data_IF_054220869954
#
_entry.id   IF_054220869954
#
_cell.length_a   1.000
_cell.length_b   1.000
_cell.length_c   1.000
_cell.angle_alpha   90.00
_cell.angle_beta   90.00
_cell.angle_gamma   90.00
#
_symmetry.space_group_name_H-M   'P 1'
#
loop_
_entity.id
_entity.type
_entity.pdbx_description
1 polymer ?
#
# COMPACT_ATOMS: atom_id res chain seq x y z
N UNK A 1 22.99 -5.49 26.92
CA UNK A 1 23.08 -4.42 25.76
C UNK A 1 22.01 -3.96 25.61
N UNK A 2 22.19 -2.75 26.15
CA UNK A 2 20.34 -1.79 26.22
C UNK A 2 20.39 -1.54 24.62
N UNK A 3 19.30 -1.99 24.54
CA UNK A 3 18.75 -1.18 22.74
C UNK A 3 17.20 -0.84 23.18
N UNK A 4 16.86 0.16 22.12
CA UNK A 4 15.86 1.09 22.66
C UNK A 4 15.16 0.89 21.18
N UNK A 5 13.71 0.65 20.50
CA UNK A 5 12.70 0.88 19.29
C UNK A 5 12.04 2.18 19.38
N UNK A 6 12.12 2.64 18.34
CA UNK A 6 10.77 3.70 18.20
C UNK A 6 10.37 3.45 17.02
N UNK A 7 8.87 2.88 17.36
CA UNK A 7 7.87 2.63 15.87
C UNK A 7 7.29 4.13 15.16
N UNK A 8 6.79 3.73 14.43
CA UNK A 8 5.65 4.98 13.56
C UNK A 8 4.78 3.76 12.51
N UNK A 9 3.50 3.96 12.64
CA UNK A 9 2.78 3.23 12.02
C UNK A 9 2.65 3.99 10.65
N UNK A 10 2.17 3.37 9.11
CA UNK A 10 2.03 4.52 8.40
C UNK A 10 0.85 3.70 7.37
N UNK A 11 -0.54 4.15 7.86
CA UNK A 11 -1.41 2.89 7.42
C UNK A 11 -2.01 4.00 6.24
N UNK A 12 -2.80 2.99 5.64
CA UNK A 12 -3.88 3.66 4.12
C UNK A 12 -5.14 4.88 4.71
N UNK A 13 -5.59 4.40 6.02
CA UNK A 13 -6.34 5.47 6.47
C UNK A 13 -5.67 6.37 7.58
N UNK A 14 -5.44 7.69 7.23
CA UNK A 14 -4.96 8.43 8.26
C UNK A 14 -5.59 9.53 7.90
N UNK A 15 -6.41 10.58 8.88
CA UNK A 15 -6.05 12.01 8.91
C UNK A 15 -4.87 12.42 7.70
N UNK A 16 -5.45 13.71 6.36
CA UNK A 16 -4.53 14.40 5.53
C UNK A 16 -3.67 14.98 6.27
N UNK A 17 -3.70 15.77 7.09
CA UNK A 17 -2.95 16.74 7.93
C UNK A 17 -1.51 16.33 8.37
N UNK A 18 -2.35 15.12 9.12
CA UNK A 18 -1.33 14.24 10.14
C UNK A 18 -0.41 12.70 9.17
N UNK A 19 -1.18 12.94 8.26
CA UNK A 19 -0.26 12.28 7.03
C UNK A 19 0.98 12.84 6.73
N UNK A 20 0.51 14.39 5.60
CA UNK A 20 1.36 15.12 5.72
C UNK A 20 2.19 15.25 6.74
N UNK A 21 2.31 15.79 8.03
CA UNK A 21 3.50 15.93 8.74
C UNK A 21 4.07 14.31 9.04
N UNK A 22 3.44 13.53 9.00
CA UNK A 22 4.73 12.41 9.42
C UNK A 22 5.42 12.22 7.92
N UNK A 23 4.84 12.48 6.47
CA UNK A 23 5.38 11.95 5.18
C UNK A 23 6.71 12.95 5.40
N UNK A 24 6.71 14.29 5.70
CA UNK A 24 7.48 15.61 5.52
C UNK A 24 8.37 15.21 6.68
N UNK A 25 8.35 14.74 8.06
CA UNK A 25 9.17 13.96 8.73
C UNK A 25 10.21 12.71 8.72
N UNK A 26 9.78 12.08 7.69
CA UNK A 26 10.23 10.78 7.53
C UNK A 26 11.14 11.05 6.17
N UNK A 27 10.71 12.16 5.01
CA UNK A 27 11.33 12.63 3.72
C UNK A 27 12.38 13.36 4.07
N UNK A 28 12.51 13.79 5.37
CA UNK A 28 13.60 14.68 5.98
C UNK A 28 14.96 13.59 6.66
N UNK A 29 14.06 12.79 7.33
CA UNK A 29 14.74 12.25 8.38
C UNK A 29 15.57 10.67 7.48
N UNK A 30 15.17 9.93 6.30
CA UNK A 30 15.24 8.72 5.91
C UNK A 30 16.25 9.37 4.53
N UNK A 31 16.59 10.64 4.49
CA UNK A 31 17.00 10.66 3.27
C UNK A 31 18.82 10.78 3.50
N UNK A 32 19.48 10.08 3.05
CA UNK A 32 20.34 10.03 3.22
C UNK A 32 21.35 10.63 2.05
N UNK A 33 22.29 11.70 2.07
CA UNK A 33 23.28 12.10 0.88
C UNK A 33 24.63 13.13 1.16
N UNK A 34 24.67 12.03 2.78
CA UNK A 34 25.96 12.56 3.36
C UNK A 34 27.29 12.38 2.11
N UNK A 35 28.48 12.47 2.50
CA UNK A 35 29.62 12.21 1.95
C UNK A 35 30.17 11.00 2.67
N UNK A 36 30.99 9.75 2.40
CA UNK A 36 31.50 9.21 3.22
C UNK A 36 32.06 9.13 4.30
N UNK A 37 31.71 9.25 5.37
CA UNK A 37 32.46 9.33 6.56
C UNK A 37 32.09 10.79 7.61
N UNK A 38 30.54 11.53 7.10
CA UNK A 38 29.77 12.51 7.54
C UNK A 38 28.80 11.63 8.75
N UNK A 39 28.96 12.64 9.53
CA UNK A 39 27.48 12.13 10.60
C UNK A 39 26.16 12.40 9.82
N UNK A 40 25.40 11.66 10.07
CA UNK A 40 24.20 11.56 9.46
C UNK A 40 23.16 12.78 9.42
N UNK A 41 22.58 13.81 8.55
CA UNK A 41 22.05 14.89 8.89
C UNK A 41 20.60 14.73 9.57
N UNK A 42 20.32 13.74 9.58
CA UNK A 42 19.45 13.26 10.50
C UNK A 42 19.36 12.85 11.90
N UNK A 43 20.77 12.85 12.48
CA UNK A 43 21.17 13.29 13.47
C UNK A 43 21.01 14.80 14.09
N UNK A 44 20.79 15.56 13.48
CA UNK A 44 20.66 16.76 14.09
C UNK A 44 18.90 17.12 13.70
N UNK A 45 18.24 16.31 13.42
CA UNK A 45 16.83 16.67 13.28
C UNK A 45 16.36 16.87 14.84
N UNK A 46 15.30 17.84 15.24
CA UNK A 46 14.76 17.73 16.61
C UNK A 46 14.13 16.95 17.17
N UNK A 47 13.61 15.87 16.25
CA UNK A 47 12.84 14.88 17.11
C UNK A 47 13.60 13.73 17.59
N UNK A 48 14.46 13.12 16.53
CA UNK A 48 15.34 12.10 16.05
C UNK A 48 16.65 12.81 17.85
N UNK A 49 17.27 14.06 17.54
CA UNK A 49 17.93 14.07 18.69
C UNK A 49 17.52 14.02 20.21
N UNK A 50 16.19 14.67 20.20
CA UNK A 50 15.72 14.54 21.13
C UNK A 50 15.55 12.90 21.79
N UNK A 51 15.18 12.10 21.43
CA UNK A 51 15.12 10.86 21.46
C UNK A 51 16.67 9.69 21.62
N UNK A 52 17.85 11.03 21.34
CA UNK A 52 19.26 10.78 21.39
C UNK A 52 19.22 10.91 22.86
N UNK A 53 18.89 12.45 22.99
CA UNK A 53 19.50 12.66 24.53
C UNK A 53 18.89 12.02 25.40
N UNK A 54 17.11 11.64 25.64
CA UNK A 54 16.36 10.99 26.28
C UNK A 54 16.91 9.42 26.94
N UNK A 55 17.74 8.77 25.93
CA UNK A 55 17.79 7.32 26.06
C UNK A 55 19.13 7.16 26.65
N UNK A 56 19.53 6.65 27.77
CA UNK A 56 20.78 5.50 27.98
C UNK A 56 21.51 4.36 27.07
N UNK A 57 20.28 4.23 26.39
CA UNK A 57 20.67 2.35 25.79
C UNK A 57 21.48 3.38 24.61
N UNK A 58 22.53 2.02 24.33
CA UNK A 58 23.69 2.21 23.10
C UNK A 58 23.43 2.14 21.70
N UNK A 59 22.50 1.52 21.76
CA UNK A 59 21.96 1.52 20.32
C UNK A 59 20.61 1.70 20.46
N UNK A 60 19.33 2.69 19.26
CA UNK A 60 18.44 2.83 19.00
C UNK A 60 18.21 2.77 17.72
N UNK A 61 17.20 2.00 17.56
CA UNK A 61 17.18 1.81 16.39
C UNK A 61 15.56 2.51 16.61
N UNK A 62 15.49 3.07 14.58
CA UNK A 62 13.64 3.31 14.16
C UNK A 62 12.92 2.90 13.70
N UNK A 63 11.85 2.35 13.83
CA UNK A 63 11.24 1.50 13.17
C UNK A 63 10.28 1.89 12.25
N UNK A 64 9.86 1.29 10.83
CA UNK A 64 8.78 2.21 10.14
C UNK A 64 8.13 1.14 9.70
N UNK A 65 6.52 0.85 10.21
CA UNK A 65 5.89 -0.07 9.77
C UNK A 65 4.78 0.11 9.03
N UNK A 66 5.18 0.52 7.70
CA UNK A 66 4.25 1.05 6.69
C UNK A 66 3.34 -0.29 5.60
N UNK A 67 2.25 0.23 5.29
CA UNK A 67 1.33 -0.84 4.49
C UNK A 67 2.12 -0.44 2.41
N UNK A 68 1.49 -1.21 1.72
CA UNK A 68 2.35 -0.61 0.44
C UNK A 68 1.88 0.47 -0.09
N UNK A 69 2.10 1.48 0.62
CA UNK A 69 2.14 2.90 0.53
C UNK A 69 3.53 3.42 0.56
N UNK A 70 4.30 2.67 0.83
CA UNK A 70 5.61 2.86 1.07
C UNK A 70 7.13 2.36 -0.47
N UNK A 71 5.87 1.69 -1.42
CA UNK A 71 6.56 1.15 -2.05
C UNK A 71 6.67 2.36 -3.43
N UNK A 72 5.47 3.33 -3.10
CA UNK A 72 5.37 4.69 -4.60
C UNK A 72 5.72 5.81 -4.19
N UNK A 73 6.63 6.68 -4.62
CA UNK A 73 6.69 8.36 -4.50
C UNK A 73 7.49 8.66 -3.27
N UNK A 74 8.26 7.71 -2.81
CA UNK A 74 9.13 8.13 -1.21
C UNK A 74 10.91 7.92 -1.76
N UNK A 75 11.68 8.91 -1.25
CA UNK A 75 12.74 8.93 -1.79
C UNK A 75 13.39 8.23 -0.04
N UNK A 76 13.71 7.17 0.30
CA UNK A 76 13.93 7.17 1.63
C UNK A 76 14.99 6.32 1.41
N UNK A 77 15.72 5.99 2.71
CA UNK A 77 16.98 5.45 2.61
C UNK A 77 16.78 4.36 4.11
N UNK A 78 16.35 3.23 3.55
CA UNK A 78 16.60 2.18 5.22
C UNK A 78 17.82 1.53 5.42
N UNK A 79 18.34 1.14 6.53
CA UNK A 79 19.73 0.47 6.83
C UNK A 79 19.34 -1.34 6.33
N UNK A 80 17.64 -1.83 6.71
CA UNK A 80 17.59 -3.25 6.41
C UNK A 80 15.57 -3.00 6.24
N UNK A 81 15.49 -3.84 6.01
CA UNK A 81 13.80 -4.01 5.56
C UNK A 81 13.19 -5.71 6.09
N UNK A 82 11.98 -5.81 6.75
CA UNK A 82 11.42 -7.16 6.58
C UNK A 82 10.16 -6.88 5.73
N UNK A 83 9.78 -8.17 4.71
CA UNK A 83 8.94 -7.89 3.64
C UNK A 83 7.80 -8.76 3.98
N UNK A 84 7.16 -8.82 4.18
CA UNK A 84 5.88 -9.51 3.99
C UNK A 84 5.19 -10.11 2.40
N UNK A 85 5.41 -10.63 1.86
CA UNK A 85 5.66 -11.10 -0.01
C UNK A 85 4.12 -10.64 -0.45
N UNK A 86 3.54 -9.55 -0.94
CA UNK A 86 2.53 -9.54 -1.52
C UNK A 86 2.51 -10.12 -3.23
N UNK A 87 3.80 -9.58 -4.13
CA UNK A 87 3.98 -9.35 -5.42
C UNK A 87 5.46 -9.48 -5.42
N UNK A 88 5.74 -10.03 -6.57
CA UNK A 88 7.38 -9.64 -6.79
C UNK A 88 7.45 -8.23 -7.31
N UNK A 89 6.73 -7.05 -8.04
CA UNK A 89 6.65 -5.80 -7.93
C UNK A 89 6.98 -5.02 -6.55
N UNK A 90 6.21 -5.62 -5.25
CA UNK A 90 6.20 -5.31 -4.31
C UNK A 90 7.34 -5.42 -3.41
N UNK A 91 8.46 -6.69 -3.60
CA UNK A 91 9.82 -7.03 -3.41
C UNK A 91 10.97 -5.93 -3.81
N UNK A 92 10.53 -6.13 -5.37
CA UNK A 92 11.79 -5.15 -5.95
C UNK A 92 11.68 -3.19 -5.53
N UNK A 93 10.31 -2.73 -5.17
CA UNK A 93 9.67 -1.54 -5.26
C UNK A 93 10.43 -1.48 -3.45
N UNK A 94 10.40 -2.24 -2.34
CA UNK A 94 10.79 -1.93 -1.34
C UNK A 94 12.19 -2.16 -1.35
N UNK A 95 13.04 -3.19 -1.54
CA UNK A 95 14.00 -3.49 -2.10
C UNK A 95 15.05 -2.29 -2.21
N UNK A 96 14.71 -1.22 -3.24
CA UNK A 96 14.78 -0.20 -4.04
C UNK A 96 14.71 1.31 -2.61
N UNK A 97 14.25 0.83 -1.60
CA UNK A 97 14.57 1.60 -0.65
C UNK A 97 15.25 1.24 0.64
N UNK A 98 15.86 0.53 0.88
CA UNK A 98 17.02 -0.16 1.43
C UNK A 98 18.41 0.11 0.74
N UNK A 99 19.11 0.76 1.45
CA UNK A 99 20.64 1.24 1.04
C UNK A 99 20.07 2.40 -0.32
N UNK A 100 19.65 3.33 -0.43
CA UNK A 100 19.08 3.80 -1.48
C UNK A 100 19.92 4.83 -2.22
N UNK A 101 20.96 5.76 -0.87
CA UNK A 101 21.60 6.46 -1.73
C UNK A 101 23.12 6.30 -1.02
N UNK A 102 23.18 4.82 -0.89
CA UNK A 102 24.47 4.40 -0.40
C UNK A 102 25.08 3.56 -1.06
N UNK A 103 26.06 4.03 -1.95
CA UNK A 103 27.08 3.03 -2.82
C UNK A 103 27.87 2.20 -2.54
N UNK A 104 27.81 2.01 -1.38
CA UNK A 104 28.94 0.84 -0.42
C UNK A 104 28.61 -0.48 -0.11
N UNK A 105 29.17 -1.72 -0.48
CA UNK A 105 29.35 -2.52 -0.55
C UNK A 105 28.32 -3.38 0.29
N UNK A 106 27.62 -4.27 -0.08
CA UNK A 106 26.58 -5.37 0.85
C UNK A 106 27.65 -6.65 1.39
N UNK A 107 28.02 -6.31 2.69
CA UNK A 107 28.78 -7.85 3.43
C UNK A 107 28.13 -8.34 3.93
N UNK A 108 26.47 -8.02 4.27
CA UNK A 108 25.46 -8.99 5.25
C UNK A 108 24.45 -8.64 4.58
N UNK A 109 22.97 -9.73 4.87
CA UNK A 109 21.43 -9.60 4.50
C UNK A 109 20.82 -8.54 5.07
N UNK A 110 20.49 -8.01 4.42
CA UNK A 110 19.95 -6.49 4.86
C UNK A 110 18.39 -6.49 4.69
N UNK A 111 17.76 -7.49 4.05
CA UNK A 111 16.31 -7.82 3.63
C UNK A 111 16.23 -9.29 3.58
N UNK A 112 15.29 -9.42 4.67
CA UNK A 112 14.47 -10.82 4.89
C UNK A 112 12.99 -10.49 4.45
N UNK A 113 12.78 -11.54 3.38
CA UNK A 113 11.63 -12.18 3.22
C UNK A 113 10.78 -13.10 4.43
N UNK A 114 9.55 -12.38 4.67
CA UNK A 114 8.39 -14.11 5.24
C UNK A 114 8.07 -14.86 4.18
N UNK A 115 8.23 -16.05 4.76
CA UNK A 115 7.97 -17.25 4.06
C UNK A 115 6.48 -17.13 3.50
N UNK A 116 5.47 -16.68 4.39
CA UNK A 116 4.04 -16.21 4.17
C UNK A 116 4.07 -15.09 4.05
N UNK A 117 2.70 -14.64 3.70
CA UNK A 117 2.23 -13.53 4.10
C UNK A 117 1.00 -13.93 5.12
N UNK A 118 0.25 -12.99 5.42
CA UNK A 118 -0.45 -13.12 6.67
C UNK A 118 -1.39 -14.16 6.16
N UNK A 119 -1.70 -13.87 5.27
CA UNK A 119 -3.51 -14.46 4.47
C UNK A 119 -2.45 -16.21 4.45
N UNK A 120 -1.47 -16.53 3.88
CA UNK A 120 -1.12 -17.97 3.52
C UNK A 120 -0.93 -18.50 4.94
N UNK A 121 -0.25 -17.86 5.78
CA UNK A 121 -0.10 -17.96 7.40
C UNK A 121 -1.11 -18.42 7.98
N UNK A 122 -2.87 -17.71 7.76
CA UNK A 122 -4.00 -18.03 8.42
C UNK A 122 -4.38 -19.62 8.15
N UNK A 123 -3.92 -19.56 6.30
CA UNK A 123 -4.80 -21.30 5.65
C UNK A 123 -6.41 -20.78 5.92
N UNK A 124 -6.45 -19.69 5.73
CA UNK A 124 -7.87 -19.39 4.99
C UNK A 124 -8.74 -19.33 4.14
N UNK A 125 -7.18 -18.59 3.06
CA UNK A 125 -7.75 -17.98 1.92
C UNK A 125 -7.11 -19.29 0.82
N UNK A 126 -7.61 -19.50 -0.63
CA UNK A 126 -7.51 -20.17 -1.68
C UNK A 126 -6.50 -19.26 -2.42
N UNK A 127 -6.57 -18.20 -2.18
CA UNK A 127 -5.62 -16.77 -3.12
C UNK A 127 -4.97 -16.36 -2.24
N UNK A 128 -4.16 -16.48 -2.26
CA UNK A 128 -2.65 -15.65 -0.79
C UNK A 128 -2.32 -14.52 -1.21
N UNK A 129 -1.76 -14.47 -2.18
CA UNK A 129 -1.60 -13.14 -3.14
C UNK A 129 -2.33 -12.35 -3.49
N UNK A 130 -3.31 -12.32 -2.78
CA UNK A 130 -4.28 -11.16 -3.36
C UNK A 130 -4.72 -10.16 -2.21
N UNK A 131 -5.35 -8.88 -2.87
CA UNK A 131 -5.40 -7.69 -1.74
C UNK A 131 -4.35 -7.01 -0.87
N UNK A 132 -3.33 -6.81 -1.66
CA UNK A 132 -2.82 -6.79 -3.11
C UNK A 132 -2.26 -8.08 -3.67
N UNK A 133 -2.24 -8.27 -4.87
CA UNK A 133 -1.40 -9.20 -5.21
C UNK A 133 -1.77 -9.58 -6.75
N UNK A 134 -1.53 -10.44 -7.88
CA UNK A 134 -1.78 -11.18 -9.06
C UNK A 134 -3.13 -12.36 -8.70
N UNK A 135 -3.70 -13.01 -7.52
CA UNK A 135 -4.10 -13.93 -7.72
C UNK A 135 -5.77 -14.12 -7.82
N UNK A 136 -6.31 -13.22 -8.53
CA UNK A 136 -7.08 -12.16 -8.84
C UNK A 136 -8.39 -13.45 -9.22
N UNK A 137 -8.09 -14.86 -9.87
CA UNK A 137 -9.27 -15.55 -10.45
C UNK A 137 -8.67 -17.27 -10.03
N UNK A 138 -9.51 -17.85 -9.72
CA UNK A 138 -8.82 -19.49 -9.34
C UNK A 138 -8.35 -20.13 -11.13
N UNK A 139 -8.36 -19.55 -11.60
CA UNK A 139 -7.95 -19.89 -12.97
C UNK A 139 -5.96 -19.21 -12.55
N UNK A 140 -5.91 -18.21 -11.91
CA UNK A 140 -4.69 -17.35 -11.79
C UNK A 140 -4.16 -17.62 -9.83
N UNK A 141 -4.78 -18.62 -9.42
CA UNK A 141 -3.77 -19.58 -8.34
C UNK A 141 -2.90 -19.76 -8.53
N UNK A 142 -1.75 -19.89 -7.74
CA UNK A 142 -0.35 -21.00 -7.66
C UNK A 142 -1.20 -22.02 -6.95
N UNK A 143 -0.12 -23.12 -7.57
CA UNK A 143 0.07 -24.39 -6.67
C UNK A 143 0.53 -24.69 -5.24
N UNK A 144 1.44 -23.78 -4.59
CA UNK A 144 1.78 -23.40 -3.24
C UNK A 144 1.65 -21.90 -3.08
N UNK A 145 1.93 -21.39 -1.49
CA UNK A 145 1.53 -20.15 -1.08
C UNK A 145 3.19 -20.35 -0.30
N UNK A 146 4.14 -21.07 -0.08
CA UNK A 146 5.10 -21.15 0.51
C UNK A 146 6.47 -20.30 -0.11
N UNK A 147 6.93 -19.16 -0.04
CA UNK A 147 7.66 -18.43 -0.89
C UNK A 147 9.03 -18.65 -1.04
N UNK A 148 9.41 -19.85 -0.66
CA UNK A 148 10.71 -20.60 -1.03
C UNK A 148 10.60 -21.76 -2.16
N UNK A 149 8.96 -21.67 -2.09
CA UNK A 149 9.04 -22.58 -3.34
C UNK A 149 8.99 -21.45 -4.58
N UNK A 150 8.45 -20.59 -4.75
CA UNK A 150 7.64 -19.88 -5.70
C UNK A 150 9.29 -18.74 -6.20
N UNK A 151 9.99 -18.47 -5.69
CA UNK A 151 11.14 -17.90 -5.80
C UNK A 151 12.50 -18.32 -5.93
N UNK A 152 13.60 -18.04 -6.76
CA UNK A 152 14.53 -18.63 -6.50
C UNK A 152 15.98 -17.98 -5.50
N UNK A 153 15.63 -18.51 -4.34
CA UNK A 153 16.67 -18.42 -3.44
C UNK A 153 18.04 -17.52 -3.61
N UNK A 154 18.86 -18.55 -4.18
CA UNK A 154 19.95 -17.96 -4.95
C UNK A 154 20.16 -16.54 -5.44
N UNK A 155 18.98 -16.42 -6.51
CA UNK A 155 19.01 -15.54 -7.28
C UNK A 155 19.14 -14.52 -6.39
N UNK A 156 17.78 -14.56 -5.23
CA UNK A 156 17.75 -13.38 -4.65
C UNK A 156 18.56 -13.05 -3.24
N UNK A 157 19.12 -14.13 -3.06
CA UNK A 157 20.88 -13.66 -2.33
C UNK A 157 21.75 -12.88 -2.91
N UNK A 158 21.75 -13.17 -4.85
CA UNK A 158 23.00 -12.81 -5.26
C UNK A 158 22.59 -11.17 -5.66
N UNK A 159 20.92 -10.86 -5.91
CA UNK A 159 20.62 -10.06 -6.43
C UNK A 159 19.17 -9.64 -6.31
N UNK A 160 18.40 -8.47 -5.79
CA UNK A 160 17.49 -8.03 -5.92
C UNK A 160 17.24 -7.10 -6.77
N UNK A 161 16.65 -7.38 -8.57
CA UNK A 161 16.53 -6.12 -8.96
C UNK A 161 15.33 -6.45 -10.17
N UNK A 162 15.10 -5.71 -10.77
CA UNK A 162 14.04 -5.73 -11.77
C UNK A 162 14.23 -6.90 -12.93
N UNK A 163 15.09 -7.56 -12.86
CA UNK A 163 14.85 -8.24 -14.27
C UNK A 163 13.85 -9.52 -14.70
N UNK A 164 13.18 -9.97 -13.54
CA UNK A 164 12.50 -10.72 -13.76
C UNK A 164 11.40 -10.42 -14.05
N UNK A 165 11.01 -8.87 -13.67
CA UNK A 165 9.97 -8.35 -13.60
C UNK A 165 9.94 -7.74 -15.54
N UNK A 166 10.94 -6.95 -15.89
CA UNK A 166 11.08 -6.81 -17.05
C UNK A 166 10.74 -7.84 -18.31
N UNK A 167 11.84 -8.87 -17.95
CA UNK A 167 12.11 -9.70 -19.07
C UNK A 167 11.04 -11.11 -18.62
N UNK A 168 10.51 -11.95 -19.44
CA UNK A 168 9.92 -12.53 -19.30
C UNK A 168 10.17 -13.71 -20.22
N UNK A 169 10.12 -14.86 -18.88
CA UNK A 169 11.24 -16.41 -19.49
C UNK A 169 10.53 -17.01 -20.61
N UNK A 170 11.14 -17.62 -21.37
CA UNK A 170 10.79 -18.31 -22.61
C UNK A 170 9.29 -19.01 -22.26
N UNK A 171 9.49 -20.16 -21.39
CA UNK A 171 8.53 -20.64 -20.69
C UNK A 171 7.80 -19.89 -19.47
N UNK A 172 6.81 -19.92 -19.18
CA UNK A 172 6.36 -19.65 -17.82
C UNK A 172 5.45 -20.56 -17.44
N UNK A 173 6.21 -20.08 -15.97
CA UNK A 173 5.22 -20.92 -15.04
C UNK A 173 4.68 -20.60 -14.39
N UNK A 174 3.43 -19.91 -14.55
CA UNK A 174 2.54 -19.01 -13.88
C UNK A 174 1.92 -19.43 -12.79
N UNK A 175 1.71 -20.93 -12.76
CA UNK A 175 1.20 -21.79 -11.35
C UNK A 175 2.31 -21.77 -10.23
N UNK A 176 3.56 -21.90 -10.69
CA UNK A 176 4.85 -22.27 -9.59
C UNK A 176 6.04 -21.11 -9.61
N UNK A 177 5.67 -19.79 -10.04
CA UNK A 177 6.69 -18.79 -10.08
C UNK A 177 5.86 -17.22 -9.45
N UNK A 178 6.15 -16.79 -9.02
CA UNK A 178 5.61 -15.53 -8.16
C UNK A 178 5.79 -14.67 -9.49
N UNK A 179 6.65 -14.28 -9.95
CA UNK A 179 6.87 -13.10 -11.11
C UNK A 179 5.94 -13.83 -12.55
N UNK A 180 6.18 -15.31 -12.70
CA UNK A 180 5.74 -15.28 -13.94
C UNK A 180 4.03 -15.44 -13.97
N UNK A 181 3.45 -15.63 -12.82
CA UNK A 181 2.26 -15.94 -12.78
C UNK A 181 1.93 -13.76 -12.70
N UNK A 182 2.62 -13.05 -12.39
CA UNK A 182 2.12 -11.74 -12.72
C UNK A 182 1.90 -11.26 -14.21
N UNK A 183 3.56 -11.66 -14.94
CA UNK A 183 3.30 -11.86 -16.24
C UNK A 183 2.42 -12.08 -17.11
N UNK A 184 1.88 -13.87 -16.97
CA UNK A 184 0.94 -14.36 -17.37
C UNK A 184 -0.30 -13.47 -17.20
N UNK A 185 -0.97 -13.36 -15.81
CA UNK A 185 -2.07 -12.12 -15.63
C UNK A 185 -1.95 -10.99 -16.51
N UNK A 186 -1.32 -9.84 -16.28
CA UNK A 186 -0.87 -8.82 -16.94
C UNK A 186 -1.33 -9.06 -18.72
N UNK A 187 -0.48 -10.54 -19.16
CA UNK A 187 -0.75 -10.73 -20.64
C UNK A 187 -2.17 -11.32 -20.75
N UNK A 188 -2.78 -11.73 -19.56
CA UNK A 188 -4.53 -11.73 -20.17
C UNK A 188 -5.20 -11.04 -20.19
N UNK A 189 -4.78 -9.58 -19.69
CA UNK A 189 -5.52 -8.80 -18.98
C UNK A 189 -5.11 -7.34 -20.27
N UNK A 190 -4.52 -7.90 -20.72
CA UNK A 190 -3.87 -6.58 -22.16
C UNK A 190 -4.45 -7.34 -23.21
N UNK A 191 -4.71 -8.60 -23.25
CA UNK A 191 -5.20 -9.95 -24.45
C UNK A 191 -3.92 -9.66 -25.35
N UNK A 192 -2.51 -9.93 -24.85
CA UNK A 192 -1.28 -9.79 -25.88
C UNK A 192 -0.94 -10.70 -26.61
N UNK A 193 -1.82 -11.78 -26.50
CA UNK A 193 -1.80 -12.87 -27.18
C UNK A 193 -2.78 -12.37 -28.96
N UNK A 194 -3.61 -11.43 -28.70
CA UNK A 194 -4.45 -10.80 -30.00
C UNK A 194 -3.18 -9.41 -30.68
N UNK A 195 -2.36 -8.65 -29.67
CA UNK A 195 -1.78 -7.93 -30.34
C UNK A 195 -0.61 -8.77 -30.49
N UNK A 196 0.29 -9.73 -30.64
CA UNK A 196 1.61 -10.17 -30.91
C UNK A 196 1.07 -11.63 -31.62
N UNK A 197 0.10 -11.56 -32.03
CA UNK A 197 -0.36 -13.60 -32.34
C UNK A 197 1.37 -14.33 -32.69
N UNK A 198 1.28 -14.97 -31.97
CA UNK A 198 2.48 -16.10 -32.39
C UNK A 198 1.99 -16.53 -33.88
N UNK A 199 2.80 -16.42 -34.83
CA UNK A 199 2.79 -17.23 -36.00
C UNK A 199 2.47 -18.88 -35.59
N UNK A 200 0.80 -18.78 -35.76
CA UNK A 200 0.40 -20.54 -35.84
C UNK A 200 -0.17 -20.51 -37.42
N UNK A 201 0.04 -21.37 -37.75
CA UNK A 201 -0.63 -21.93 -39.23
C UNK A 201 -1.51 -22.21 -38.43
N UNK A 202 -2.59 -21.39 -38.19
CA UNK A 202 -3.75 -21.84 -38.04
C UNK A 202 -4.74 -21.94 -39.22
N UNK A 203 -5.19 -23.47 -39.89
CA UNK A 203 -5.52 -23.88 -41.15
C UNK A 203 -6.80 -23.19 -40.82
N UNK A 204 -7.48 -22.30 -42.20
CA UNK A 204 -8.65 -21.86 -42.40
C UNK A 204 -9.80 -22.51 -42.64
N UNK A 205 -10.93 -22.54 -41.78
CA UNK A 205 -12.00 -23.20 -41.41
C UNK A 205 -13.00 -23.06 -42.58
N UNK A 206 -13.45 -23.56 -42.98
CA UNK A 206 -14.39 -23.85 -43.87
C UNK A 206 -16.26 -23.40 -43.36
N UNK A 207 -16.63 -22.41 -44.12
CA UNK A 207 -17.61 -22.06 -43.53
C UNK A 207 -18.44 -21.23 -44.45
N UNK A 208 -19.79 -22.30 -44.79
CA UNK A 208 -21.14 -21.62 -45.33
C UNK A 208 -19.87 -21.60 -46.86
N UNK A 209 -19.06 -22.59 -47.09
CA UNK A 209 -18.42 -22.43 -48.95
C UNK A 209 -17.87 -21.35 -49.35
N UNK A 210 -17.46 -20.80 -48.14
CA UNK A 210 -16.19 -19.91 -47.68
C UNK A 210 -14.73 -20.14 -46.81
N UNK A 211 -13.76 -19.78 -47.35
CA UNK A 211 -12.44 -20.29 -46.76
C UNK A 211 -12.69 -18.66 -45.40
N UNK A 212 -12.76 -19.16 -44.17
CA UNK A 212 -12.67 -17.99 -43.03
C UNK A 212 -11.21 -18.43 -42.24
N UNK A 213 -10.59 -17.77 -42.47
CA UNK A 213 -9.40 -17.20 -41.13
C UNK A 213 -10.46 -17.73 -39.85
N UNK A 214 -9.98 -18.10 -38.71
CA UNK A 214 -11.19 -18.63 -37.83
C UNK A 214 -10.69 -17.26 -37.23
N UNK A 215 -12.27 -16.34 -36.93
CA UNK A 215 -12.13 -14.92 -36.28
C UNK A 215 -11.66 -15.23 -34.78
N UNK A 216 -10.68 -14.35 -34.45
CA UNK A 216 -9.72 -14.86 -33.51
C UNK A 216 -10.81 -14.50 -32.11
N UNK A 217 -11.15 -15.20 -31.47
CA UNK A 217 -12.49 -15.14 -30.22
C UNK A 217 -11.81 -14.39 -29.29
N UNK A 218 -11.65 -12.95 -30.03
CA UNK A 218 -10.87 -12.57 -28.33
C UNK A 218 -10.92 -10.76 -28.35
N UNK A 219 -12.06 -10.43 -29.27
CA UNK A 219 -12.86 -9.15 -29.04
C UNK A 219 -13.63 -9.11 -27.84
N UNK A 220 -13.04 -9.45 -26.54
CA UNK A 220 -13.83 -9.20 -25.47
C UNK A 220 -13.86 -8.18 -24.19
N UNK A 221 -14.55 -7.60 -23.89
CA UNK A 221 -15.10 -6.28 -23.03
C UNK A 221 -14.07 -6.39 -21.52
N UNK A 222 -13.40 -7.72 -21.25
CA UNK A 222 -12.42 -7.77 -20.47
C UNK A 222 -10.78 -7.67 -20.12
N UNK A 223 -10.70 -7.63 -21.74
CA UNK A 223 -8.89 -7.27 -22.15
C UNK A 223 -9.55 -5.72 -22.98
N UNK A 224 -7.79 -5.21 -22.68
CA UNK A 224 -7.46 -3.71 -23.04
C UNK A 224 -7.58 -4.16 -25.09
N UNK A 225 -6.86 -5.42 -25.26
CA UNK A 225 -7.05 -5.72 -26.92
C UNK A 225 -9.17 -5.53 -27.44
N UNK A 226 -9.86 -5.88 -26.52
CA UNK A 226 -10.94 -5.87 -26.92
C UNK A 226 -11.73 -4.28 -27.12
N UNK A 227 -10.81 -3.63 -25.91
CA UNK A 227 -11.68 -2.02 -25.88
C UNK A 227 -10.98 -1.25 -27.12
N UNK A 228 -9.87 -1.50 -27.66
CA UNK A 228 -8.93 -1.05 -28.55
C UNK A 228 -9.14 -1.29 -30.08
N UNK A 229 -9.38 -2.76 -30.32
CA UNK A 229 -9.83 -2.95 -31.47
C UNK A 229 -11.46 -3.71 -31.79
N UNK A 230 -11.79 -3.76 -30.78
CA UNK A 230 -13.29 -3.34 -31.24
C UNK A 230 -14.44 -2.49 -31.11
N UNK A 231 -15.35 -2.24 -31.23
CA UNK A 231 -16.72 -1.41 -30.76
C UNK A 231 -16.95 -1.11 -29.58
N UNK A 232 -16.24 -1.54 -28.92
CA UNK A 232 -16.82 -1.61 -27.51
C UNK A 232 -16.72 0.07 -26.62
N UNK A 233 -15.89 0.54 -26.93
CA UNK A 233 -15.38 1.88 -26.65
C UNK A 233 -16.56 2.91 -27.39
N UNK A 234 -17.37 2.45 -27.93
CA UNK A 234 -18.78 3.25 -28.05
C UNK A 234 -19.74 2.87 -27.52
N UNK A 235 -19.40 2.52 -26.94
CA UNK A 235 -20.90 1.65 -25.28
C UNK A 235 -19.72 1.82 -23.78
N UNK A 236 -20.72 2.56 -22.88
CA UNK A 236 -20.03 2.50 -21.57
C UNK A 236 -19.89 0.96 -20.49
N UNK A 237 -20.27 0.10 -21.89
CA UNK A 237 -20.65 -1.42 -21.17
C UNK A 237 -19.32 -2.23 -20.42
N UNK A 238 -18.00 -2.04 -21.67
CA UNK A 238 -16.87 -2.33 -20.82
C UNK A 238 -16.77 -1.30 -19.37
N UNK A 239 -16.71 -0.71 -19.08
CA UNK A 239 -17.11 0.03 -17.78
C UNK A 239 -18.15 -0.43 -16.58
N UNK A 240 -18.90 -0.94 -17.27
CA UNK A 240 -20.15 -1.34 -16.21
C UNK A 240 -19.69 -2.82 -15.96
N UNK A 241 -19.16 -3.35 -16.38
CA UNK A 241 -18.13 -5.36 -16.47
C UNK A 241 -17.43 -4.53 -15.74
N UNK A 242 -16.35 -4.06 -16.25
CA UNK A 242 -14.58 -3.83 -15.68
C UNK A 242 -14.59 -2.73 -14.75
N UNK A 243 -14.98 -2.60 -13.84
CA UNK A 243 -15.12 -1.07 -12.94
C UNK A 243 -14.06 -0.93 -12.97
N UNK A 244 -13.69 0.71 -12.89
CA UNK A 244 -12.17 1.06 -12.39
C UNK A 244 -12.68 1.14 -11.07
N UNK A 245 -11.70 0.63 -9.73
CA UNK A 245 -11.85 0.42 -8.73
C UNK A 245 -12.70 -0.79 -7.89
N UNK A 246 -13.36 -1.49 -8.54
CA UNK A 246 -14.16 -2.92 -8.02
C UNK A 246 -14.24 -2.83 -6.54
N UNK A 247 -14.40 -2.20 -5.96
CA UNK A 247 -14.13 -2.01 -4.12
C UNK A 247 -15.61 -1.49 -3.78
N UNK A 248 -16.14 -2.13 -2.45
CA UNK A 248 -17.33 -1.60 -1.37
C UNK A 248 -16.70 0.17 -1.30
N UNK A 249 -17.69 0.61 -1.99
CA UNK A 249 -18.19 2.71 -1.73
C UNK A 249 -16.76 2.87 -0.69
N UNK A 250 -16.12 4.15 -0.55
CA UNK A 250 -15.13 4.78 0.13
C UNK A 250 -16.14 5.57 0.70
N UNK A 251 -16.22 5.63 1.87
CA UNK A 251 -16.71 6.83 2.96
C UNK A 251 -15.71 8.01 2.77
N UNK A 252 -15.52 9.55 2.82
CA UNK A 252 -14.83 10.26 3.07
C UNK A 252 -15.39 11.46 4.56
N UNK A 253 -14.56 10.79 5.36
CA UNK A 253 -15.05 12.14 6.57
C UNK A 253 -13.53 13.01 6.90
N UNK A 254 -14.16 13.78 7.85
CA UNK A 254 -13.37 14.66 8.22
C UNK A 254 -13.69 15.31 9.38
N UNK A 255 -12.51 15.47 9.96
CA UNK A 255 -12.28 15.55 11.40
C UNK A 255 -12.24 17.07 11.65
N UNK A 256 -13.15 17.77 12.51
CA UNK A 256 -13.49 18.82 12.16
C UNK A 256 -13.16 19.35 13.67
N UNK A 257 -12.60 20.59 14.41
CA UNK A 257 -12.67 21.29 15.32
C UNK A 257 -13.82 22.28 15.33
N UNK A 258 -14.98 21.87 16.18
CA UNK A 258 -16.42 23.16 16.38
C UNK A 258 -15.80 23.81 17.33
N UNK A 259 -15.14 23.61 18.38
CA UNK A 259 -15.11 24.90 19.40
C UNK A 259 -13.48 24.74 19.85
N UNK A 260 -12.98 25.65 19.97
CA UNK A 260 -11.66 25.98 20.94
C UNK A 260 -11.74 24.88 21.77
N UNK A 261 -10.31 24.39 22.31
CA UNK A 261 -10.21 22.88 23.68
C UNK A 261 -11.13 22.00 23.61
N UNK A 262 -11.77 21.85 22.84
CA UNK A 262 -12.62 20.53 22.68
C UNK A 262 -11.64 19.49 21.58
N UNK A 263 -12.32 18.41 21.94
CA UNK A 263 -11.88 17.30 20.86
C UNK A 263 -12.27 17.63 19.22
N UNK A 264 -11.61 17.11 18.80
CA UNK A 264 -12.20 17.27 16.96
C UNK A 264 -13.59 16.22 16.77
N UNK A 265 -14.51 16.24 15.89
CA UNK A 265 -15.27 15.17 15.85
C UNK A 265 -15.49 14.72 14.05
N UNK A 266 -15.72 14.05 13.70
CA UNK A 266 -15.80 13.36 12.34
C UNK A 266 -16.94 13.92 11.82
N UNK A 267 -17.22 14.78 10.69
CA UNK A 267 -18.60 15.09 10.23
C UNK A 267 -18.48 14.42 8.71
N UNK A 268 -19.58 14.09 8.23
CA UNK A 268 -19.25 13.98 6.96
C UNK A 268 -20.46 15.12 6.15
N UNK A 269 -20.20 15.51 5.15
CA UNK A 269 -20.69 16.75 4.00
C UNK A 269 -21.96 16.04 3.09
N UNK A 270 -23.51 16.52 3.64
CA UNK A 270 -24.36 15.73 3.17
C UNK A 270 -24.87 17.01 2.36
N UNK A 271 -25.00 17.25 1.09
CA UNK A 271 -25.50 18.51 0.31
C UNK A 271 -27.49 18.68 0.59
N UNK A 272 -28.15 17.44 1.38
CA UNK A 272 -29.51 18.06 2.17
C UNK A 272 -28.92 19.02 3.31
N UNK A 273 -28.22 18.31 4.33
CA UNK A 273 -28.12 18.85 5.72
C UNK A 273 -26.89 19.45 5.87
N UNK A 274 -26.13 19.45 5.19
CA UNK A 274 -24.41 20.31 5.57
C UNK A 274 -23.52 19.28 6.30
N UNK A 275 -23.00 19.71 6.65
CA UNK A 275 -22.41 19.03 7.85
C UNK A 275 -22.80 18.60 8.79
N UNK A 276 -23.07 16.73 9.28
CA UNK A 276 -23.48 16.48 9.88
C UNK A 276 -22.37 15.30 10.87
N UNK A 277 -22.09 15.34 12.39
CA UNK A 277 -21.74 14.66 13.03
C UNK A 277 -22.14 12.63 12.41
N UNK A 278 -21.04 11.68 12.82
CA UNK A 278 -21.28 10.91 12.49
C UNK A 278 -20.95 9.83 13.57
N UNK A 279 -19.68 9.78 14.21
CA UNK A 279 -19.37 9.04 14.99
C UNK A 279 -20.10 7.95 15.44
N UNK A 280 -21.18 8.40 15.91
CA UNK A 280 -21.97 7.46 16.65
C UNK A 280 -22.74 6.36 15.52
N UNK A 281 -23.05 7.00 14.44
CA UNK A 281 -23.71 6.51 13.34
C UNK A 281 -22.61 5.27 12.47
N UNK A 282 -21.52 5.85 12.77
CA UNK A 282 -20.69 4.94 12.08
C UNK A 282 -19.35 3.60 13.48
N UNK A 283 -19.96 3.75 14.50
CA UNK A 283 -19.61 3.53 15.83
C UNK A 283 -17.95 3.74 15.65
N UNK A 284 -17.24 4.90 15.39
CA UNK A 284 -16.01 5.67 15.63
C UNK A 284 -16.50 5.66 16.98
N UNK A 285 -15.03 5.23 17.90
CA UNK A 285 -14.65 5.61 19.39
C UNK A 285 -13.55 5.99 19.10
N UNK A 286 -12.98 7.16 19.86
CA UNK A 286 -12.01 7.67 20.03
C UNK A 286 -10.75 6.66 21.17
N UNK A 287 -9.79 5.92 21.22
CA UNK A 287 -8.94 5.17 21.63
C UNK A 287 -7.52 5.77 22.16
N UNK A 288 -7.27 6.46 23.12
CA UNK A 288 -5.96 7.27 23.36
C UNK A 288 -5.05 6.16 23.81
N UNK A 289 -3.64 6.08 23.35
CA UNK A 289 -2.96 5.47 23.52
C UNK A 289 -2.23 5.66 25.08
N UNK A 290 -1.95 4.50 25.99
CA UNK A 290 -1.10 4.56 27.26
C UNK A 290 0.12 5.41 27.26
N UNK A 291 0.77 6.01 27.83
CA UNK A 291 1.53 7.18 27.86
C UNK A 291 3.03 6.33 27.89
N UNK A 292 3.18 5.40 28.10
CA UNK A 292 4.26 4.07 28.00
C UNK A 292 4.40 3.43 26.97
N UNK A 293 3.40 3.68 26.04
CA UNK A 293 3.53 3.37 24.51
C UNK A 293 3.68 4.60 23.44
N UNK A 294 3.40 5.46 24.13
CA UNK A 294 3.59 7.07 23.24
C UNK A 294 5.45 7.28 23.60
N UNK A 295 6.07 7.05 24.51
CA UNK A 295 7.48 7.14 24.74
C UNK A 295 8.24 5.83 23.68
N UNK A 296 7.57 5.02 23.29
CA UNK A 296 8.13 4.07 22.42
C UNK A 296 7.70 4.45 20.83
N UNK A 297 7.49 5.90 20.83
CA UNK A 297 6.89 6.52 19.17
C UNK A 297 8.45 6.93 18.65
N UNK A 298 8.51 6.94 17.56
CA UNK A 298 9.24 7.83 16.89
C UNK A 298 8.38 8.95 16.60
N UNK A 299 7.57 9.85 16.29
CA UNK A 299 7.12 10.58 16.15
C UNK A 299 5.60 10.41 16.56
N UNK A 300 5.80 11.75 17.45
CA UNK A 300 4.35 12.42 18.23
C UNK A 300 3.35 13.02 17.28
N UNK A 301 1.98 13.00 17.22
CA UNK A 301 1.14 13.94 15.97
C UNK A 301 0.16 14.33 16.58
N UNK A 302 -0.07 15.51 16.84
CA UNK A 302 -1.26 16.28 17.26
C UNK A 302 -1.61 16.91 16.47
N UNK A 303 -3.13 16.63 15.89
CA UNK A 303 -3.96 17.41 14.65
C UNK A 303 -4.42 18.29 15.04
N UNK A 304 -4.76 19.03 16.46
CA UNK A 304 -5.15 19.87 16.93
C UNK A 304 -3.69 21.34 16.89
N UNK A 305 -3.06 20.75 17.36
CA UNK A 305 -1.22 21.31 17.07
C UNK A 305 -1.05 21.75 15.65
N UNK A 306 -1.23 20.66 15.15
CA UNK A 306 -1.00 21.15 13.37
C UNK A 306 -1.57 21.80 12.59
N UNK A 307 -2.95 21.55 12.88
CA UNK A 307 -4.07 22.99 12.60
C UNK A 307 -4.22 23.69 13.09
N UNK A 308 -3.69 24.30 14.45
CA UNK A 308 -3.20 25.55 15.17
C UNK A 308 -1.85 26.43 14.67
N UNK A 309 -0.92 25.64 13.97
CA UNK A 309 0.27 25.65 13.51
C UNK A 309 -0.04 26.14 11.72
N UNK A 310 -1.11 26.14 11.17
CA UNK A 310 -1.51 26.01 10.22
C UNK A 310 -2.09 27.64 9.99
N UNK A 311 -2.54 28.35 10.67
CA UNK A 311 -3.61 29.15 10.73
C UNK A 311 -3.05 29.98 10.72
N UNK A 312 -3.31 30.81 9.70
CA UNK A 312 -2.54 32.26 9.02
C UNK A 312 -3.73 33.33 9.99
N UNK A 313 -3.69 34.04 10.14
CA UNK A 313 -4.10 35.00 11.10
C UNK A 313 -5.39 35.61 10.93
N UNK A 314 -6.07 35.43 9.85
CA UNK A 314 -7.47 35.67 9.12
C UNK A 314 -8.34 34.63 9.07
N UNK A 315 -8.19 33.27 9.24
CA UNK A 315 -9.24 33.05 8.98
C UNK A 315 -9.54 32.20 10.45
N UNK A 316 -10.82 31.55 10.52
CA UNK A 316 -11.92 31.01 11.21
C UNK A 316 -11.14 29.78 11.73
N UNK A 317 -11.05 28.92 12.41
CA UNK A 317 -10.33 27.72 13.00
C UNK A 317 -10.59 26.59 12.48
N UNK A 318 -12.18 26.82 11.99
CA UNK A 318 -12.57 25.49 11.09
C UNK A 318 -12.72 25.57 9.98
N UNK A 319 -12.18 26.24 9.02
CA UNK A 319 -11.91 26.49 7.90
C UNK A 319 -10.81 25.25 6.92
N UNK A 320 -9.56 25.27 7.65
CA UNK A 320 -8.57 24.87 7.77
C UNK A 320 -9.11 23.10 8.03
N UNK A 321 -9.80 22.98 8.91
CA UNK A 321 -10.48 21.30 9.28
C UNK A 321 -10.85 20.92 7.90
N UNK A 322 -11.87 21.81 7.55
CA UNK A 322 -12.72 21.24 6.06
C UNK A 322 -11.52 20.70 5.14
N UNK A 323 -10.35 21.23 5.47
CA UNK A 323 -9.78 20.77 3.87
C UNK A 323 -8.71 20.04 3.79
N UNK A 324 -8.27 19.97 5.36
CA UNK A 324 -7.03 19.02 5.84
C UNK A 324 -7.31 17.68 6.67
N UNK A 325 -8.15 17.76 7.09
CA UNK A 325 -9.28 16.82 8.09
C UNK A 325 -9.90 15.99 7.35
N UNK A 326 -9.63 15.87 6.15
CA UNK A 326 -9.87 14.55 5.31
C UNK A 326 -9.54 13.05 5.63
N UNK A 327 -10.40 12.29 6.21
CA UNK A 327 -10.09 10.87 5.97
C UNK A 327 -10.76 9.63 4.99
N UNK A 328 -10.51 9.43 4.18
CA UNK A 328 -11.29 8.12 3.69
C UNK A 328 -10.79 6.69 3.86
N UNK A 329 -12.08 5.86 3.91
CA UNK A 329 -12.06 4.39 4.75
C UNK A 329 -13.47 3.86 3.87
N UNK A 330 -13.50 2.52 3.83
CA UNK A 330 -14.81 1.69 3.64
C UNK A 330 -15.47 1.46 4.77
N UNK A 331 -16.20 1.72 4.30
CA UNK A 331 -17.70 1.86 5.43
C UNK A 331 -18.01 -0.02 5.27
N UNK A 332 -18.51 -0.84 6.19
CA UNK A 332 -19.15 -2.28 5.88
C UNK A 332 -20.60 -2.46 6.88
N UNK A 333 -21.39 -2.20 5.83
CA UNK A 333 -22.74 -2.37 6.83
C UNK A 333 -23.68 -3.41 7.77
N UNK A 334 -22.38 -3.85 7.94
CA UNK A 334 -22.54 -4.87 9.04
C UNK A 334 -23.09 -4.38 10.38
N UNK A 335 -24.11 -4.55 11.27
CA UNK A 335 -24.31 -4.03 11.90
C UNK A 335 -23.90 -4.08 13.33
N UNK A 336 -22.20 -4.44 13.10
CA UNK A 336 -21.31 -4.62 14.31
C UNK A 336 -20.02 -4.39 14.18
N UNK A 337 -19.91 -3.08 13.20
CA UNK A 337 -18.72 -2.77 12.74
C UNK A 337 -17.92 -1.51 14.09
N UNK A 338 -17.38 -1.67 14.90
CA UNK A 338 -16.96 -0.59 15.68
C UNK A 338 -15.23 -0.07 14.98
N UNK A 339 -14.89 0.98 15.17
CA UNK A 339 -13.70 1.40 14.44
C UNK A 339 -13.39 2.50 16.13
N UNK A 340 -12.12 2.49 16.01
CA UNK A 340 -11.26 2.86 16.63
C UNK A 340 -10.38 4.05 16.05
N UNK A 341 -9.99 4.99 16.65
CA UNK A 341 -9.39 6.03 16.28
C UNK A 341 -7.94 6.65 17.07
N UNK A 342 -7.05 7.18 16.40
CA UNK A 342 -6.02 7.32 17.15
C UNK A 342 -5.47 8.37 16.15
N UNK A 343 -4.63 9.66 16.55
CA UNK A 343 -3.64 10.50 16.34
C UNK A 343 -3.11 9.76 15.41
N UNK A 344 -2.24 8.48 16.27
CA UNK A 344 -0.95 8.20 15.66
C UNK A 344 -1.06 6.33 14.58
N UNK A 345 -2.29 5.53 15.13
CA UNK A 345 -2.78 4.49 14.66
C UNK A 345 -3.98 4.85 13.41
N UNK A 346 -4.20 5.97 13.06
CA UNK A 346 -4.90 6.49 11.84
C UNK A 346 -6.45 5.83 12.41
N UNK A 347 -7.58 5.69 11.36
CA UNK A 347 -8.92 4.83 11.99
C UNK A 347 -8.60 3.15 11.64
N UNK A 348 -9.06 2.54 12.34
CA UNK A 348 -8.86 0.72 12.42
C UNK A 348 -10.17 0.13 13.11
N UNK A 349 -10.29 -0.73 12.27
CA UNK A 349 -11.49 -1.42 12.52
C UNK A 349 -11.23 -2.68 13.57
N UNK A 350 -11.89 -2.97 14.44
CA UNK A 350 -12.37 -3.69 15.49
C UNK A 350 -12.73 -5.36 15.18
N UNK A 351 -12.15 -6.19 15.01
CA UNK A 351 -12.91 -7.41 14.83
C UNK A 351 -13.15 -8.11 15.73
N UNK A 352 -14.32 -8.20 16.64
CA UNK A 352 -14.67 -8.92 17.24
C UNK A 352 -14.01 -9.95 17.49
N UNK A 353 -13.24 -10.49 18.69
CA UNK A 353 -12.49 -11.70 18.96
C UNK A 353 -13.67 -12.35 19.42
N UNK A 354 -13.90 -13.08 18.76
CA UNK A 354 -15.04 -14.45 19.03
C UNK A 354 -14.38 -15.00 20.39
N UNK A 355 -14.75 -15.46 21.44
CA UNK A 355 -14.54 -15.83 22.38
C UNK A 355 -14.34 -17.32 22.48
#
# INVERSE_FOLDING_TARGET
MLLTLKAIQFPNHQVLLLRHAQEKHLDAVLKRKEEPGEAPAALNDPVIRNHLNQTEAKQLIFILVATPVEEVGRDHDFDWAVIEPSSYRSLIQLAGRVRRHRETAVEQPNITLLQYNWKGYQGKNQQVFSQPGYETAAKYTLATHDLTQLVDENQLRATVDATLRIQKPTELQPKNRLADLEHHVISQTLGCQYIFPAKKNVAPVMLRGRLINQPTTGKTSDQLWGYTSGCWWMTGLPQYWNRFRSSAPSTQLYLIEIKENQRPVFQLYDKQSGWVTVEQSFGIKPQPLAEHFLQKLWLVRDYVELINQRQQENEQMSHDSYIFGEITFTHWDNEDCIYHYNDQLGLEKLKKVHG
#
